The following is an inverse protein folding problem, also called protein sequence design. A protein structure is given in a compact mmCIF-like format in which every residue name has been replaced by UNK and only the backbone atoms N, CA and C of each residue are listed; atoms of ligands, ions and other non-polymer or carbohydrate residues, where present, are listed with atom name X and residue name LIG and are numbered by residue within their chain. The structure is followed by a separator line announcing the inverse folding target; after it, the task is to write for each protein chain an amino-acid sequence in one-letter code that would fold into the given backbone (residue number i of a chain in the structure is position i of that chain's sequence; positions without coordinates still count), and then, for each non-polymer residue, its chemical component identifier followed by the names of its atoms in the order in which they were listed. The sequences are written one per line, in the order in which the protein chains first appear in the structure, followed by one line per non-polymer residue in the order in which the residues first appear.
data_IF_380078680887
#
_entry.id   IF_380078680887
#
_cell.length_a   1.000
_cell.length_b   1.000
_cell.length_c   1.000
_cell.angle_alpha   90.00
_cell.angle_beta   90.00
_cell.angle_gamma   90.00
#
_symmetry.space_group_name_H-M   'P 1'
#
loop_
_entity.id
_entity.type
_entity.pdbx_description
1 polymer ?
#
# COMPACT_ATOMS: atom_id res chain seq x y z
N UNK A 1 15.87 -3.89 23.64
CA UNK A 1 15.13 -2.79 22.26
C UNK A 1 15.78 -1.43 22.57
N UNK A 2 17.41 -1.11 22.09
CA UNK A 2 17.66 0.05 22.43
C UNK A 2 18.25 0.90 21.83
N UNK A 3 17.36 0.97 20.75
CA UNK A 3 17.31 2.10 19.56
C UNK A 3 15.92 2.90 19.45
N UNK A 4 16.23 4.34 19.27
CA UNK A 4 15.24 4.91 19.46
C UNK A 4 13.92 4.95 18.46
N UNK A 5 12.96 4.81 18.35
CA UNK A 5 11.95 4.93 17.32
C UNK A 5 12.24 5.75 16.18
N UNK A 6 13.27 7.23 16.49
CA UNK A 6 13.36 8.34 15.53
C UNK A 6 14.49 7.60 14.89
N UNK A 7 15.45 6.51 14.84
CA UNK A 7 16.57 6.53 14.05
C UNK A 7 15.87 5.04 13.53
N UNK A 8 15.07 4.55 13.85
CA UNK A 8 14.17 3.23 12.73
C UNK A 8 13.54 4.03 11.72
N UNK A 9 12.39 5.26 12.06
CA UNK A 9 11.91 5.61 11.18
C UNK A 9 12.48 6.63 9.79
N UNK A 10 13.88 7.13 10.65
CA UNK A 10 14.53 7.39 9.71
C UNK A 10 15.58 6.39 8.61
N UNK A 11 15.45 5.47 9.04
CA UNK A 11 16.15 4.31 8.16
C UNK A 11 14.77 3.86 6.99
N UNK A 12 13.37 3.74 8.17
CA UNK A 12 12.17 3.38 7.20
C UNK A 12 12.02 4.25 6.11
N UNK A 13 12.07 5.48 6.37
CA UNK A 13 12.02 6.42 4.94
C UNK A 13 13.03 6.97 4.29
N UNK A 14 13.83 6.22 4.43
CA UNK A 14 15.06 6.05 3.60
C UNK A 14 14.99 5.19 2.29
N UNK A 15 13.91 3.43 2.55
CA UNK A 15 13.99 3.04 2.21
C UNK A 15 13.58 2.78 0.11
N UNK A 16 13.57 2.34 -0.53
CA UNK A 16 13.57 1.98 -2.11
C UNK A 16 11.67 2.78 -2.48
N UNK A 17 11.15 1.91 -1.57
CA UNK A 17 9.68 1.75 -1.32
C UNK A 17 9.22 3.06 -1.26
N UNK A 18 9.84 4.22 -0.75
CA UNK A 18 8.77 5.07 -0.61
C UNK A 18 9.37 6.47 -1.19
N UNK A 19 10.47 6.12 -2.39
CA UNK A 19 11.21 7.16 -2.89
C UNK A 19 10.50 8.22 -3.87
N UNK A 20 8.92 7.88 -3.76
CA UNK A 20 8.13 8.72 -4.71
C UNK A 20 7.93 10.25 -3.37
N UNK A 21 7.96 9.86 -2.05
CA UNK A 21 7.24 10.23 -1.12
C UNK A 21 8.27 11.78 -0.81
N UNK A 22 9.78 11.16 -1.30
CA UNK A 22 10.90 12.85 -1.65
C UNK A 22 9.97 13.94 -2.56
N UNK A 23 9.02 13.71 -3.14
CA UNK A 23 8.36 14.64 -4.16
C UNK A 23 7.28 15.51 -3.65
N UNK A 24 6.72 14.82 -2.37
CA UNK A 24 5.61 15.15 -2.18
C UNK A 24 5.82 16.75 -0.93
N UNK A 25 5.10 17.73 -1.10
CA UNK A 25 5.13 18.87 -0.40
C UNK A 25 5.31 18.65 0.84
N UNK A 26 5.91 19.82 1.65
CA UNK A 26 7.03 19.31 2.82
C UNK A 26 6.07 19.02 4.41
N UNK A 27 4.54 19.82 4.21
CA UNK A 27 3.73 19.46 4.92
C UNK A 27 2.67 18.10 5.29
N UNK A 28 2.86 17.49 3.89
CA UNK A 28 2.44 16.17 3.88
C UNK A 28 3.46 15.22 4.44
N UNK A 29 4.81 15.74 3.73
CA UNK A 29 5.77 14.62 4.55
C UNK A 29 6.04 14.61 6.05
N UNK A 30 6.18 16.10 6.81
CA UNK A 30 6.08 16.43 7.77
C UNK A 30 4.33 15.50 8.70
N UNK A 31 3.56 15.03 8.05
CA UNK A 31 2.20 15.29 8.34
C UNK A 31 2.66 13.31 8.88
N UNK A 32 3.22 12.89 7.44
CA UNK A 32 3.41 11.66 7.05
C UNK A 32 4.82 10.97 8.44
N UNK A 33 5.68 11.90 8.68
CA UNK A 33 6.71 11.64 9.74
C UNK A 33 6.31 11.23 10.69
N UNK A 34 5.47 12.55 11.57
CA UNK A 34 5.12 12.75 12.40
C UNK A 34 3.92 11.37 12.89
N UNK A 35 2.95 10.86 11.89
CA UNK A 35 2.26 9.80 12.23
C UNK A 35 3.39 8.16 12.48
N UNK A 36 4.33 8.44 11.64
CA UNK A 36 5.50 7.31 11.90
C UNK A 36 5.80 7.53 13.93
N UNK A 37 6.67 8.58 14.11
CA UNK A 37 6.79 9.08 15.11
C UNK A 37 5.26 8.21 16.10
N UNK A 38 4.48 9.22 16.05
CA UNK A 38 3.48 8.44 17.12
C UNK A 38 3.14 7.13 17.62
N UNK A 39 3.79 6.46 16.59
CA UNK A 39 3.78 5.12 17.04
C UNK A 39 4.56 4.22 18.20
N UNK A 40 3.86 3.37 19.07
CA UNK A 40 4.77 2.89 20.02
C UNK A 40 5.83 1.80 19.66
N UNK A 41 7.06 1.83 19.53
CA UNK A 41 8.29 0.33 19.26
C UNK A 41 7.67 -0.70 19.63
N UNK A 42 7.24 -1.10 20.49
CA UNK A 42 6.59 -1.76 21.15
C UNK A 42 5.72 -2.96 19.92
N UNK A 43 4.34 -2.08 19.76
CA UNK A 43 3.79 -2.24 18.85
C UNK A 43 4.18 -2.68 17.27
N UNK A 44 5.18 -1.71 16.96
CA UNK A 44 6.02 -1.95 15.69
C UNK A 44 6.52 -3.18 15.91
N UNK A 45 7.04 -3.55 16.78
CA UNK A 45 7.98 -4.96 16.49
C UNK A 45 7.09 -6.32 16.78
N UNK A 46 6.13 -5.47 17.23
CA UNK A 46 4.80 -7.26 17.50
C UNK A 46 4.25 -7.42 16.31
N UNK A 47 3.42 -5.99 15.69
CA UNK A 47 3.14 -6.21 15.04
C UNK A 47 3.92 -6.85 13.55
N UNK A 48 5.02 -6.67 13.34
CA UNK A 48 5.79 -7.26 12.73
C UNK A 48 6.45 -8.89 12.60
N UNK A 49 6.67 -8.93 13.95
CA UNK A 49 6.75 -10.17 14.70
C UNK A 49 5.88 -11.53 13.92
N UNK A 50 4.93 -10.77 14.03
CA UNK A 50 3.18 -11.87 14.52
C UNK A 50 2.69 -11.58 13.19
N UNK A 51 2.47 -10.19 12.84
CA UNK A 51 1.47 -10.19 11.73
C UNK A 51 2.87 -9.60 9.85
N UNK A 52 3.51 -9.62 10.11
CA UNK A 52 4.50 -9.43 9.44
C UNK A 52 4.31 -10.38 8.27
N UNK A 53 5.08 -9.90 6.69
CA UNK A 53 4.66 -10.98 5.70
C UNK A 53 5.14 -12.27 5.54
N UNK A 54 6.32 -12.14 6.35
CA UNK A 54 7.26 -13.38 6.36
C UNK A 54 6.52 -14.15 7.62
N UNK A 55 5.39 -13.97 8.10
CA UNK A 55 5.03 -14.67 9.35
C UNK A 55 3.72 -15.12 8.37
N UNK A 56 3.24 -14.37 7.33
CA UNK A 56 1.90 -14.03 7.21
C UNK A 56 1.41 -15.76 6.18
N UNK A 57 0.36 -16.78 6.60
CA UNK A 57 0.30 -17.63 5.86
C UNK A 57 0.08 -17.36 4.13
N UNK A 58 0.61 -17.95 3.67
CA UNK A 58 0.32 -18.11 1.67
C UNK A 58 -0.99 -17.94 1.26
N UNK A 59 -1.53 -17.23 1.08
CA UNK A 59 -2.94 -17.15 0.57
C UNK A 59 -3.61 -17.13 -1.04
N UNK A 60 -1.74 -17.07 -1.58
CA UNK A 60 -2.14 -17.01 -3.00
C UNK A 60 -2.95 -18.52 -3.46
N UNK A 61 -2.66 -19.74 -2.94
CA UNK A 61 -3.83 -20.87 -3.24
C UNK A 61 -5.56 -20.31 -3.16
N UNK A 62 -5.92 -19.34 -1.79
CA UNK A 62 -7.27 -18.95 -1.71
C UNK A 62 -7.71 -18.13 -2.84
N UNK A 63 -7.09 -17.17 -3.29
CA UNK A 63 -7.39 -16.05 -4.32
C UNK A 63 -8.28 -16.40 -5.15
N UNK A 64 -8.09 -17.39 -6.21
CA UNK A 64 -8.56 -18.46 -6.87
C UNK A 64 -10.03 -18.48 -6.62
N UNK A 65 -10.06 -19.02 -5.33
CA UNK A 65 -12.06 -18.77 -4.77
C UNK A 65 -12.65 -17.73 -3.74
N UNK A 66 -12.36 -16.94 -4.28
CA UNK A 66 -13.01 -15.35 -4.01
C UNK A 66 -13.84 -15.43 -5.06
N UNK A 67 -15.40 -15.39 -4.79
CA UNK A 67 -16.56 -14.80 -5.61
C UNK A 67 -16.83 -13.60 -5.38
N UNK A 68 -16.22 -12.40 -5.52
CA UNK A 68 -16.17 -11.48 -5.58
C UNK A 68 -15.53 -10.40 -6.18
N UNK A 69 -16.30 -9.00 -6.90
CA UNK A 69 -15.12 -8.36 -7.23
C UNK A 69 -14.03 -7.78 -6.59
N UNK A 70 -13.00 -7.55 -7.17
CA UNK A 70 -11.80 -6.94 -6.36
C UNK A 70 -11.31 -5.78 -7.53
N UNK A 71 -10.98 -4.86 -6.32
CA UNK A 71 -9.67 -3.98 -7.77
C UNK A 71 -8.56 -4.23 -6.72
N UNK A 72 -7.88 -3.70 -7.54
CA UNK A 72 -5.90 -3.87 -7.39
C UNK A 72 -6.14 -2.72 -7.97
N UNK A 73 -5.20 -1.71 -6.78
CA UNK A 73 -4.74 0.08 -6.90
C UNK A 73 -2.98 -0.48 -7.23
N UNK A 74 -2.44 -0.13 -7.61
CA UNK A 74 -1.15 -0.02 -7.82
C UNK A 74 0.03 1.72 -8.16
N UNK A 75 0.83 1.98 -7.75
CA UNK A 75 0.90 3.15 -8.29
C UNK A 75 2.33 3.12 -9.67
N UNK A 76 2.23 3.68 -10.47
CA UNK A 76 2.91 3.85 -11.31
C UNK A 76 4.54 3.88 -11.36
N UNK A 77 4.99 4.39 -10.30
CA UNK A 77 6.23 3.65 -10.10
C UNK A 77 6.65 2.53 -8.85
N UNK A 78 5.45 2.21 -8.77
CA UNK A 78 6.09 1.10 -7.64
C UNK A 78 5.74 -0.43 -8.66
N UNK A 79 7.01 -0.91 -9.15
CA UNK A 79 7.23 -1.68 -10.07
C UNK A 79 6.89 -3.19 -9.46
N UNK A 80 7.38 -3.67 -7.90
CA UNK A 80 7.22 -4.65 -6.99
C UNK A 80 5.38 -4.86 -6.89
N UNK A 81 4.92 -4.11 -6.98
CA UNK A 81 3.26 -3.77 -6.53
C UNK A 81 2.60 -4.18 -7.81
N UNK A 82 3.13 -3.51 -8.68
CA UNK A 82 2.18 -3.68 -10.04
C UNK A 82 2.47 -4.98 -10.38
N UNK A 83 3.47 -6.00 -10.62
CA UNK A 83 3.79 -7.53 -11.37
C UNK A 83 3.13 -8.30 -10.08
N UNK A 84 2.64 -7.96 -8.81
CA UNK A 84 1.89 -8.51 -7.71
C UNK A 84 0.62 -8.58 -8.39
N UNK A 85 -0.12 -7.35 -8.47
CA UNK A 85 -1.14 -7.04 -8.67
C UNK A 85 -1.42 -7.94 -10.29
N UNK A 86 -0.63 -7.61 -11.46
CA UNK A 86 -1.01 -8.67 -12.63
C UNK A 86 -0.75 -9.81 -12.12
N UNK A 87 -0.15 -10.31 -11.12
CA UNK A 87 -0.31 -12.04 -11.39
C UNK A 87 -1.54 -12.09 -10.24
N UNK A 88 -1.69 -11.36 -9.17
CA UNK A 88 -3.32 -11.46 -8.55
C UNK A 88 -4.27 -11.42 -9.78
N UNK A 89 -4.48 -10.20 -10.57
CA UNK A 89 -5.84 -10.54 -11.73
C UNK A 89 -5.87 -11.62 -12.57
N UNK A 90 -4.45 -12.11 -13.01
CA UNK A 90 -4.72 -13.80 -13.33
C UNK A 90 -5.08 -14.77 -13.10
N UNK A 91 -5.39 -14.83 -11.94
CA UNK A 91 -5.88 -15.79 -10.77
C UNK A 91 -6.98 -16.08 -10.89
N UNK A 92 -7.90 -14.68 -10.99
CA UNK A 92 -9.45 -14.62 -11.06
C UNK A 92 -9.99 -13.39 -11.64
N UNK A 93 -10.93 -14.11 -12.62
CA UNK A 93 -11.54 -13.04 -13.87
C UNK A 93 -12.70 -11.75 -13.19
N UNK A 94 -12.97 -11.92 -11.76
CA UNK A 94 -13.75 -11.19 -10.80
C UNK A 94 -12.46 -9.89 -10.47
N UNK A 95 -11.69 -10.15 -10.87
CA UNK A 95 -10.27 -9.16 -10.07
C UNK A 95 -9.94 -8.11 -11.55
N UNK A 96 -9.69 -6.55 -11.18
CA UNK A 96 -9.35 -5.59 -11.79
C UNK A 96 -8.15 -4.85 -11.18
N UNK A 97 -7.53 -4.50 -12.15
CA UNK A 97 -6.25 -3.45 -11.69
C UNK A 97 -6.45 -2.42 -12.35
N UNK A 98 -6.03 -1.04 -11.70
CA UNK A 98 -5.79 0.23 -11.72
C UNK A 98 -4.41 0.60 -11.36
N UNK A 99 -3.97 1.06 -12.55
CA UNK A 99 -2.30 1.44 -12.26
C UNK A 99 -2.50 3.32 -12.12
N UNK A 100 -2.27 3.85 -10.91
CA UNK A 100 -2.65 5.34 -10.99
C UNK A 100 -1.12 6.22 -11.33
N UNK A 101 -1.04 6.60 -12.57
CA UNK A 101 0.30 7.81 -12.88
C UNK A 101 0.31 8.39 -11.72
N UNK A 102 1.98 8.69 -11.79
CA UNK A 102 2.56 9.46 -11.13
C UNK A 102 2.35 9.40 -9.72
N UNK A 103 2.33 8.15 -9.39
CA UNK A 103 2.48 7.64 -7.63
C UNK A 103 3.55 6.27 -7.71
N UNK A 104 3.93 6.19 -6.29
CA UNK A 104 4.53 5.26 -6.02
C UNK A 104 3.45 4.39 -5.23
N UNK A 105 4.18 3.67 -3.63
CA UNK A 105 3.18 2.88 -2.71
C UNK A 105 2.09 2.98 -2.39
N UNK A 106 2.25 4.84 -2.02
CA UNK A 106 1.32 5.02 -0.73
C UNK A 106 0.05 6.12 -2.24
N UNK A 107 -0.63 5.21 -2.50
CA UNK A 107 -1.04 6.29 -3.66
C UNK A 107 -1.91 7.58 -2.96
N UNK A 108 -2.70 7.07 -2.29
CA UNK A 108 -3.75 7.70 -1.44
C UNK A 108 -3.11 9.03 -0.84
N UNK A 109 -1.80 9.19 -0.57
CA UNK A 109 -1.29 10.33 -0.42
C UNK A 109 -0.20 10.83 -1.34
N UNK A 110 -0.13 10.46 -2.39
CA UNK A 110 0.49 10.84 -3.26
C UNK A 110 -0.48 11.62 -4.50
N UNK A 111 -1.67 10.45 -4.34
CA UNK A 111 -2.78 11.15 -5.76
C UNK A 111 -3.89 11.22 -5.22
N UNK A 112 -4.15 11.68 -4.32
CA UNK A 112 -5.37 11.69 -3.30
C UNK A 112 -6.62 11.78 -4.30
N UNK A 113 -6.80 12.54 -5.18
CA UNK A 113 -8.25 12.75 -5.94
C UNK A 113 -8.11 11.83 -6.45
N UNK A 114 -7.01 11.86 -7.18
CA UNK A 114 -6.92 10.31 -8.59
C UNK A 114 -7.90 9.01 -7.73
N UNK A 115 -6.90 9.00 -6.30
CA UNK A 115 -7.08 7.51 -5.69
C UNK A 115 -9.08 7.77 -5.22
N UNK A 116 -9.78 9.05 -4.60
CA UNK A 116 -10.58 8.64 -4.42
C UNK A 116 -11.45 9.01 -5.58
N UNK A 117 -11.41 9.52 -6.99
CA UNK A 117 -12.37 8.60 -8.24
C UNK A 117 -12.36 8.11 -8.51
N UNK A 118 -10.89 6.97 -8.54
CA UNK A 118 -10.88 5.42 -9.23
C UNK A 118 -11.60 4.43 -8.24
N UNK A 119 -11.58 4.85 -6.69
CA UNK A 119 -12.77 3.99 -5.98
C UNK A 119 -13.89 4.28 -5.81
N UNK A 120 -14.12 5.52 -5.66
CA UNK A 120 -15.59 5.80 -5.96
C UNK A 120 -16.37 5.42 -7.16
N UNK A 121 -15.48 5.72 -8.43
CA UNK A 121 -16.19 5.09 -9.97
C UNK A 121 -16.16 3.80 -9.72
N UNK A 122 -15.55 2.69 -9.41
CA UNK A 122 -15.40 1.38 -9.04
C UNK A 122 -16.40 0.83 -8.40
N UNK A 123 -17.26 1.53 -6.96
CA UNK A 123 -17.79 1.53 -5.99
C UNK A 123 -19.68 1.53 -6.98
N UNK A 124 -19.45 2.72 -7.80
CA UNK A 124 -20.80 2.61 -8.66
C UNK A 124 -21.18 1.84 -9.95
N UNK A 125 -19.50 1.68 -10.32
CA UNK A 125 -20.09 0.54 -11.31
C UNK A 125 -20.62 -1.00 -10.46
N UNK A 126 -19.62 -1.34 -9.45
CA UNK A 126 -20.20 -2.67 -8.37
C UNK A 126 -21.60 -2.41 -8.23
N UNK A 127 -22.06 -1.41 -7.27
CA UNK A 127 -23.97 -1.80 -7.34
C UNK A 127 -24.56 -1.22 -8.16
N UNK A 128 -24.08 -1.17 -9.48
CA UNK A 128 -25.08 -0.92 -11.11
C UNK A 128 -25.51 -2.30 -11.14
N UNK A 129 -24.74 -3.60 -10.88
CA UNK A 129 -25.16 -4.68 -11.07
C UNK A 129 -25.79 -5.55 -10.19
#
# INVERSE_FOLDING_TARGET
MTEPLSGFVDYWESIPLFESQKELPDSTRRKIRQGRLMQQSIGLALSLMYMGTGQQTNYWPSLRNIQRPILYIAGEYDTKFQKIGKKLVEENSLFSMALVPKSGHCIHLEQPTKFVSLVNQWIMEKEKK
#
